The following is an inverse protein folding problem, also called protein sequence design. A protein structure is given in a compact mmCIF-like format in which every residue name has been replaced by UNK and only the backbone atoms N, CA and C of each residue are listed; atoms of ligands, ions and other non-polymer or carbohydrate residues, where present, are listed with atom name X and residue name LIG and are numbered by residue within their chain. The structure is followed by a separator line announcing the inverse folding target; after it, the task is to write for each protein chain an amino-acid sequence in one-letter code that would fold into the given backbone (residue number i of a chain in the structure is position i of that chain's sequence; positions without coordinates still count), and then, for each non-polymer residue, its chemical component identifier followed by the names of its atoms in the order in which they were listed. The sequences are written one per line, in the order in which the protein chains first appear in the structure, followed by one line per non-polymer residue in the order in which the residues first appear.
data_IF_010867855934
#
_entry.id   IF_010867855934
#
_cell.length_a   1.000
_cell.length_b   1.000
_cell.length_c   1.000
_cell.angle_alpha   90.00
_cell.angle_beta   90.00
_cell.angle_gamma   90.00
#
_symmetry.space_group_name_H-M   'P 1'
#
loop_
_entity.id
_entity.type
_entity.pdbx_description
1 polymer ?
#
# COMPACT_ATOMS: atom_id res chain seq x y z
N UNK A 1 -23.89 -55.81 5.02
CA UNK A 1 -23.01 -55.69 6.30
C UNK A 1 -22.87 -54.63 7.23
N UNK A 2 -22.93 -54.86 8.67
CA UNK A 2 -23.00 -53.89 9.80
C UNK A 2 -21.30 -53.17 9.92
N UNK A 3 -21.26 -51.91 11.14
CA UNK A 3 -20.92 -52.00 12.17
C UNK A 3 -20.32 -50.48 12.26
N UNK A 4 -21.27 -49.69 12.89
CA UNK A 4 -21.50 -49.22 13.95
C UNK A 4 -20.55 -49.34 14.83
N UNK A 5 -19.99 -48.42 15.45
CA UNK A 5 -19.10 -48.35 16.91
C UNK A 5 -19.31 -46.57 16.76
N UNK A 6 -20.42 -46.02 17.80
CA UNK A 6 -20.29 -45.05 18.50
C UNK A 6 -19.13 -45.24 19.58
N UNK A 7 -18.50 -43.92 20.26
CA UNK A 7 -18.14 -43.97 21.75
C UNK A 7 -18.51 -42.33 22.11
N UNK A 8 -19.24 -42.80 23.33
CA UNK A 8 -19.51 -41.52 24.42
C UNK A 8 -19.28 -41.67 25.26
N UNK A 9 -18.52 -39.75 25.81
CA UNK A 9 -18.09 -39.70 27.22
C UNK A 9 -18.08 -38.00 27.40
N UNK A 10 -19.49 -37.38 27.32
CA UNK A 10 -19.76 -37.57 28.83
C UNK A 10 -18.59 -36.43 30.16
N UNK A 11 -19.19 -35.34 30.27
CA UNK A 11 -18.83 -34.27 31.15
C UNK A 11 -17.64 -34.20 31.83
N UNK A 12 -17.11 -32.78 32.10
CA UNK A 12 -17.82 -32.32 33.43
C UNK A 12 -16.87 -30.46 33.91
N UNK A 13 -18.00 -29.83 34.01
CA UNK A 13 -17.44 -28.79 34.88
C UNK A 13 -17.01 -27.58 34.64
N UNK A 14 -17.46 -26.29 34.63
CA UNK A 14 -18.23 -25.62 35.64
C UNK A 14 -16.85 -25.07 36.71
N UNK A 15 -16.96 -23.73 37.04
CA UNK A 15 -15.92 -23.28 38.16
C UNK A 15 -15.53 -21.69 37.35
N UNK A 16 -16.36 -20.45 37.68
CA UNK A 16 -16.49 -19.89 38.67
C UNK A 16 -16.09 -18.43 38.74
N UNK A 17 -16.75 -17.72 38.88
CA UNK A 17 -16.00 -15.94 39.44
C UNK A 17 -15.85 -15.73 40.91
N UNK A 18 -14.69 -15.34 41.02
CA UNK A 18 -14.47 -14.64 41.68
C UNK A 18 -12.90 -14.00 41.89
N UNK A 19 -12.29 -12.83 41.60
CA UNK A 19 -13.01 -11.47 42.83
C UNK A 19 -11.77 -11.54 44.12
N UNK A 20 -11.41 -10.68 43.74
CA UNK A 20 -10.34 -9.78 44.87
C UNK A 20 -9.34 -8.26 44.56
N UNK A 21 -9.53 -7.64 44.65
CA UNK A 21 -9.05 -6.31 45.20
C UNK A 21 -7.49 -6.65 45.92
N UNK A 22 -6.99 -5.69 46.08
CA UNK A 22 -5.69 -5.01 47.09
C UNK A 22 -4.75 -5.53 46.92
N UNK A 23 -4.06 -4.36 46.62
CA UNK A 23 -2.69 -4.52 46.84
C UNK A 23 -2.07 -3.00 47.35
N UNK A 24 -1.59 -3.05 48.83
CA UNK A 24 -1.72 -1.74 49.42
C UNK A 24 -1.18 -0.37 49.43
N UNK A 25 -1.56 0.61 49.71
CA UNK A 25 -0.69 1.93 49.78
C UNK A 25 0.48 1.44 51.44
N UNK A 26 1.49 1.72 50.42
CA UNK A 26 2.50 2.26 51.80
C UNK A 26 3.03 3.55 51.54
N UNK A 27 2.47 4.49 52.78
CA UNK A 27 2.89 5.69 53.20
C UNK A 27 4.33 5.67 53.83
N UNK A 28 5.19 6.23 53.33
CA UNK A 28 6.47 5.96 54.21
C UNK A 28 7.64 7.38 54.16
N UNK A 29 7.24 8.10 55.11
CA UNK A 29 7.63 10.01 55.03
C UNK A 29 9.60 9.87 55.34
N UNK A 30 9.65 10.95 54.75
CA UNK A 30 10.89 11.82 54.46
C UNK A 30 12.23 11.33 55.66
N UNK A 31 13.04 11.96 54.60
CA UNK A 31 14.60 12.09 55.37
C UNK A 31 15.51 12.91 54.45
N UNK A 32 16.07 13.69 54.84
CA UNK A 32 16.92 14.70 54.58
C UNK A 32 18.15 14.29 53.64
N UNK A 33 18.60 15.39 52.76
CA UNK A 33 19.78 15.71 52.31
C UNK A 33 21.56 15.29 52.17
N UNK A 34 21.47 15.43 51.03
CA UNK A 34 23.17 16.09 50.74
C UNK A 34 23.94 15.07 50.09
N UNK A 35 24.47 14.61 48.88
CA UNK A 35 25.65 14.57 48.31
C UNK A 35 26.08 14.76 47.15
N UNK A 36 26.00 15.98 46.60
CA UNK A 36 26.95 16.41 45.38
C UNK A 36 28.35 16.03 45.33
N UNK A 37 28.90 15.35 44.65
CA UNK A 37 29.97 15.83 43.53
C UNK A 37 29.86 14.43 42.59
N UNK A 38 30.37 15.85 41.15
CA UNK A 38 31.02 15.20 40.34
C UNK A 38 31.27 13.92 39.39
N UNK A 39 30.58 13.80 38.71
CA UNK A 39 30.29 13.00 36.92
C UNK A 39 30.61 14.24 35.75
N UNK A 40 32.06 14.79 35.83
CA UNK A 40 32.11 15.27 34.52
C UNK A 40 31.36 15.28 33.73
N UNK A 41 31.58 16.08 32.22
CA UNK A 41 30.57 16.00 31.17
C UNK A 41 31.29 14.77 30.02
N UNK A 42 31.39 14.40 30.09
CA UNK A 42 31.61 13.54 28.66
C UNK A 42 30.43 14.14 27.69
N UNK A 43 30.64 14.92 26.98
CA UNK A 43 29.86 15.19 26.00
C UNK A 43 30.36 14.41 24.74
N UNK A 44 29.73 13.62 25.02
CA UNK A 44 29.96 12.66 23.10
C UNK A 44 29.33 13.28 21.93
N UNK A 45 30.38 14.44 21.75
CA UNK A 45 30.06 15.70 20.46
C UNK A 45 29.92 14.33 19.35
N UNK A 46 28.73 13.88 18.59
CA UNK A 46 29.14 12.92 17.90
C UNK A 46 29.06 13.74 16.51
N UNK A 47 30.26 13.02 15.56
CA UNK A 47 31.39 13.91 14.52
C UNK A 47 30.32 14.15 13.76
N UNK A 48 30.56 15.40 12.96
CA UNK A 48 29.05 16.24 11.97
C UNK A 48 28.77 15.00 11.26
N UNK A 49 28.32 14.66 11.07
CA UNK A 49 27.38 13.61 9.72
C UNK A 49 27.49 14.22 8.86
N UNK A 50 28.72 13.61 7.60
CA UNK A 50 28.97 14.18 6.63
C UNK A 50 27.86 14.04 5.83
N UNK A 51 26.83 15.06 5.02
CA UNK A 51 26.02 15.23 4.76
C UNK A 51 26.08 14.75 2.85
N UNK A 52 26.01 13.45 3.04
CA UNK A 52 25.91 13.30 1.48
C UNK A 52 25.22 13.38 0.55
N UNK A 53 25.46 14.01 -0.72
CA UNK A 53 24.39 14.42 -1.59
C UNK A 53 23.52 13.37 -2.38
N UNK A 54 22.58 13.46 -2.39
CA UNK A 54 21.75 12.57 -2.85
C UNK A 54 21.96 12.74 -4.86
N UNK A 55 22.37 11.02 -4.90
CA UNK A 55 22.62 11.37 -6.46
C UNK A 55 20.81 11.43 -7.36
N UNK A 56 21.11 11.71 -8.51
CA UNK A 56 20.19 12.68 -9.41
C UNK A 56 18.83 11.51 -9.59
N UNK A 57 19.65 10.43 -9.77
CA UNK A 57 18.90 8.82 -9.94
C UNK A 57 17.96 8.61 -9.30
N UNK A 58 18.08 8.58 -7.71
CA UNK A 58 17.40 8.42 -6.08
C UNK A 58 16.34 9.68 -6.23
N UNK A 59 16.31 10.74 -6.95
CA UNK A 59 15.56 11.70 -6.79
C UNK A 59 14.78 11.73 -7.71
N UNK A 60 14.90 11.16 -9.27
CA UNK A 60 13.71 10.69 -10.11
C UNK A 60 13.20 9.71 -9.72
N UNK A 61 13.30 8.69 -9.30
CA UNK A 61 13.07 7.61 -8.58
C UNK A 61 11.67 7.86 -7.86
N UNK A 62 11.99 8.67 -6.88
CA UNK A 62 11.08 9.07 -6.19
C UNK A 62 9.91 10.30 -6.57
N UNK A 63 10.24 11.12 -7.50
CA UNK A 63 9.90 11.78 -8.45
C UNK A 63 8.77 11.31 -9.21
N UNK A 64 8.92 9.84 -9.80
CA UNK A 64 8.59 8.94 -10.84
C UNK A 64 7.46 8.08 -9.96
N UNK A 65 7.37 7.60 -8.81
CA UNK A 65 6.40 6.97 -8.01
C UNK A 65 5.81 8.83 -7.50
N UNK A 66 5.83 9.35 -7.15
CA UNK A 66 4.80 10.26 -6.75
C UNK A 66 3.95 10.88 -7.80
N UNK A 67 4.52 10.74 -9.32
CA UNK A 67 3.88 10.90 -10.77
C UNK A 67 2.80 9.85 -10.66
N UNK A 68 3.38 8.71 -10.82
CA UNK A 68 2.36 7.17 -10.66
C UNK A 68 1.20 7.04 -9.75
N UNK A 69 1.89 7.76 -8.97
CA UNK A 69 0.26 8.22 -7.32
C UNK A 69 -0.38 9.03 -8.02
N UNK A 70 -0.24 10.21 -8.50
CA UNK A 70 -1.24 11.12 -8.75
C UNK A 70 -1.96 10.73 -10.15
N UNK A 71 -1.28 9.53 -11.29
CA UNK A 71 -1.98 9.47 -12.61
C UNK A 71 -3.07 8.56 -12.13
N UNK A 72 -2.42 7.83 -11.44
CA UNK A 72 -3.64 6.71 -11.00
C UNK A 72 -4.68 6.98 -10.02
N UNK A 73 -4.43 8.25 -9.38
CA UNK A 73 -5.56 8.56 -8.46
C UNK A 73 -6.17 9.29 -9.44
N UNK A 74 -6.18 9.91 -10.04
CA UNK A 74 -6.79 11.03 -11.21
C UNK A 74 -7.82 9.68 -12.40
N UNK A 75 -6.95 8.13 -12.82
CA UNK A 75 -7.79 7.74 -13.61
C UNK A 75 -8.56 7.29 -12.34
N UNK A 76 -8.37 6.67 -10.99
CA UNK A 76 -10.08 6.64 -9.69
C UNK A 76 -11.07 7.64 -10.03
N UNK A 77 -10.72 8.64 -10.14
CA UNK A 77 -11.47 10.20 -9.78
C UNK A 77 -12.26 9.73 -10.84
N UNK A 78 -11.59 9.89 -12.05
CA UNK A 78 -12.54 10.11 -13.46
C UNK A 78 -13.66 8.32 -13.44
N UNK A 79 -13.69 7.37 -13.08
CA UNK A 79 -14.09 6.72 -12.94
C UNK A 79 -14.93 5.42 -11.71
N UNK A 80 -15.40 6.59 -10.97
CA UNK A 80 -15.79 6.38 -9.56
C UNK A 80 -16.97 4.62 -9.45
N UNK A 81 -17.58 4.85 -11.07
CA UNK A 81 -18.23 3.35 -10.69
C UNK A 81 -17.33 2.20 -11.20
N UNK A 82 -16.74 2.10 -11.76
CA UNK A 82 -15.41 1.02 -12.41
C UNK A 82 -14.55 0.38 -11.26
N UNK A 83 -14.43 1.24 -10.25
CA UNK A 83 -13.50 1.56 -9.39
C UNK A 83 -14.40 0.24 -7.50
N UNK A 84 -13.79 -0.85 -7.79
CA UNK A 84 -13.82 -1.38 -6.36
C UNK A 84 -12.93 -0.68 -4.93
N UNK A 85 -14.31 -0.94 -4.16
CA UNK A 85 -14.10 -0.05 -2.30
C UNK A 85 -13.21 -1.41 -1.56
N UNK A 86 -12.48 -1.73 -1.34
CA UNK A 86 -11.98 -2.24 -0.29
C UNK A 86 -10.80 -3.16 -0.55
N UNK A 87 -10.78 -4.18 0.24
CA UNK A 87 -10.15 -5.23 -0.36
C UNK A 87 -10.35 -6.16 -1.42
N UNK A 88 -9.22 -6.50 -2.69
CA UNK A 88 -9.10 -6.97 -3.80
C UNK A 88 -9.00 -8.70 -2.93
N UNK A 89 -10.09 -9.66 -4.02
CA UNK A 89 -10.31 -10.37 -4.03
C UNK A 89 -9.24 -11.30 -4.42
N UNK A 90 -8.92 -12.56 -3.30
CA UNK A 90 -7.86 -13.23 -3.62
C UNK A 90 -7.37 -13.70 -4.46
N UNK A 91 -8.09 -13.87 -5.64
CA UNK A 91 -8.30 -14.81 -6.99
C UNK A 91 -8.89 -13.67 -7.60
N UNK A 92 -8.03 -12.82 -8.39
CA UNK A 92 -8.38 -12.10 -9.57
C UNK A 92 -8.80 -12.56 -10.68
N UNK A 93 -10.38 -12.38 -11.32
CA UNK A 93 -10.53 -12.22 -12.06
C UNK A 93 -9.61 -12.20 -13.35
N UNK A 94 -8.78 -10.75 -13.83
CA UNK A 94 -8.04 -10.60 -14.78
C UNK A 94 -6.82 -9.49 -13.52
N UNK A 95 -5.85 -9.33 -14.98
CA UNK A 95 -4.66 -8.48 -14.65
C UNK A 95 -4.60 -7.68 -15.47
N UNK A 96 -4.82 -6.67 -16.16
CA UNK A 96 -4.36 -5.95 -17.14
C UNK A 96 -3.39 -5.06 -16.90
N UNK A 97 -2.31 -5.19 -17.87
CA UNK A 97 -0.81 -4.48 -17.16
C UNK A 97 -1.57 -3.38 -18.78
N UNK A 98 -1.11 -2.00 -18.73
CA UNK A 98 -1.09 -1.08 -19.97
C UNK A 98 0.03 -0.24 -20.07
N UNK A 99 0.66 -0.19 -21.22
CA UNK A 99 1.36 0.28 -21.25
C UNK A 99 0.75 2.08 -22.17
N UNK A 100 1.22 3.46 -21.27
CA UNK A 100 0.91 4.72 -22.18
C UNK A 100 1.89 5.59 -22.08
N UNK A 101 1.95 6.49 -23.26
CA UNK A 101 2.84 7.62 -23.28
C UNK A 101 2.07 9.15 -22.73
N UNK A 102 2.34 9.73 -22.46
CA UNK A 102 1.80 11.00 -21.60
C UNK A 102 3.00 12.26 -22.48
N UNK A 103 2.02 12.93 -22.83
CA UNK A 103 3.16 14.31 -23.22
C UNK A 103 3.02 15.19 -22.16
N UNK A 104 3.81 16.46 -22.38
CA UNK A 104 4.16 17.49 -21.43
C UNK A 104 2.80 18.03 -20.73
N UNK A 105 1.67 18.05 -21.71
CA UNK A 105 0.24 18.81 -21.01
C UNK A 105 -0.18 17.46 -20.32
N UNK A 106 0.05 16.32 -20.35
CA UNK A 106 -0.71 15.43 -19.47
C UNK A 106 -1.62 15.08 -20.50
N UNK A 107 -1.81 15.03 -21.76
CA UNK A 107 -2.61 13.78 -22.60
C UNK A 107 -2.22 12.42 -22.94
N UNK A 108 -2.71 11.63 -22.64
CA UNK A 108 -1.94 10.20 -23.06
C UNK A 108 -2.33 10.29 -25.16
N UNK A 109 -0.91 10.15 -25.37
CA UNK A 109 -0.98 10.62 -26.41
C UNK A 109 -0.63 8.98 -27.27
N UNK A 110 -0.73 7.62 -26.65
CA UNK A 110 -0.41 6.67 -27.04
C UNK A 110 -0.69 5.38 -25.40
N UNK A 111 -1.51 4.48 -26.37
CA UNK A 111 -1.93 3.43 -25.16
C UNK A 111 -2.04 1.79 -25.41
N UNK A 112 -1.75 0.87 -24.68
CA UNK A 112 -2.15 -0.27 -25.49
C UNK A 112 -2.09 -1.28 -24.05
N UNK A 113 -2.53 -2.20 -24.58
CA UNK A 113 -2.29 -3.45 -23.62
C UNK A 113 -1.03 -4.51 -23.61
N UNK A 114 0.17 -4.08 -22.37
CA UNK A 114 1.38 -4.41 -22.89
C UNK A 114 0.91 -6.25 -22.08
N UNK A 115 0.04 -6.65 -20.85
CA UNK A 115 0.00 -7.66 -20.54
C UNK A 115 -1.43 -7.94 -20.03
N UNK A 116 -2.19 -9.03 -20.52
CA UNK A 116 -3.42 -10.04 -20.13
C UNK A 116 -3.77 -11.41 -19.93
N UNK A 117 -4.56 -11.87 -19.17
CA UNK A 117 -4.91 -13.10 -19.71
C UNK A 117 -6.06 -13.29 -20.92
N UNK A 118 -6.45 -12.40 -21.62
CA UNK A 118 -7.51 -12.43 -22.88
C UNK A 118 -8.64 -12.23 -22.40
N UNK A 119 -9.02 -11.61 -21.28
CA UNK A 119 -10.85 -11.36 -21.04
C UNK A 119 -10.47 -9.68 -21.65
N UNK A 120 -11.24 -10.12 -22.82
CA UNK A 120 -11.25 -8.57 -23.80
C UNK A 120 -12.44 -7.48 -23.55
N UNK A 121 -13.40 -8.24 -22.30
CA UNK A 121 -14.22 -7.23 -21.26
C UNK A 121 -12.81 -6.26 -20.26
N UNK A 122 -12.15 -6.68 -19.96
CA UNK A 122 -11.69 -6.17 -18.61
C UNK A 122 -10.18 -5.52 -19.34
N UNK A 123 -10.14 -5.50 -20.47
CA UNK A 123 -8.77 -5.02 -21.57
C UNK A 123 -9.52 -3.76 -22.03
N UNK A 124 -10.74 -3.72 -22.66
CA UNK A 124 -11.73 -2.79 -22.74
C UNK A 124 -11.78 -1.67 -21.80
N UNK A 125 -12.59 -2.29 -20.69
CA UNK A 125 -12.45 -1.62 -19.56
C UNK A 125 -11.49 -0.56 -19.04
N UNK A 126 -10.00 -1.44 -18.65
CA UNK A 126 -8.61 -0.74 -18.57
C UNK A 126 -8.09 0.32 -19.34
N UNK A 127 -8.31 0.57 -20.94
CA UNK A 127 -8.33 1.24 -21.90
C UNK A 127 -9.24 2.54 -22.30
N UNK A 128 -10.45 1.98 -21.79
CA UNK A 128 -11.14 2.98 -22.12
C UNK A 128 -11.18 3.89 -20.43
N UNK A 129 -11.07 3.22 -19.24
CA UNK A 129 -10.69 4.28 -17.81
C UNK A 129 -9.57 5.01 -18.06
N UNK A 130 -8.49 4.91 -18.53
CA UNK A 130 -7.15 5.45 -18.76
C UNK A 130 -7.91 7.03 -20.29
N UNK A 131 -8.34 6.73 -21.06
CA UNK A 131 -8.90 7.74 -22.22
C UNK A 131 -9.50 8.38 -21.31
N UNK A 132 -10.50 7.93 -20.59
CA UNK A 132 -11.92 8.82 -19.50
C UNK A 132 -10.88 9.74 -18.59
N UNK A 133 -9.53 9.07 -18.08
CA UNK A 133 -9.13 10.02 -17.14
C UNK A 133 -7.73 10.92 -17.78
N UNK A 134 -7.90 11.02 -18.72
CA UNK A 134 -7.27 12.28 -19.71
C UNK A 134 -7.99 13.57 -20.03
N UNK A 135 -7.06 14.88 -19.89
CA UNK A 135 -5.83 15.20 -19.28
C UNK A 135 -5.79 14.54 -17.46
N UNK A 136 -4.25 13.94 -18.10
CA UNK A 136 -3.42 13.40 -16.60
C UNK A 136 -2.91 14.92 -15.81
N UNK A 137 -2.68 14.67 -14.69
CA UNK A 137 -1.36 15.93 -13.79
C UNK A 137 -0.08 15.93 -15.48
N UNK A 138 0.50 17.09 -15.02
CA UNK A 138 1.08 17.34 -15.66
C UNK A 138 3.03 16.88 -15.45
N UNK A 139 3.20 15.93 -16.51
CA UNK A 139 4.84 15.29 -15.88
C UNK A 139 5.56 16.45 -15.60
N UNK A 140 6.07 15.62 -14.20
CA UNK A 140 7.81 16.76 -14.01
C UNK A 140 8.44 16.97 -15.57
N UNK A 141 8.70 18.12 -15.45
CA UNK A 141 10.14 17.84 -16.95
C UNK A 141 10.98 16.97 -16.47
N UNK A 142 11.96 17.00 -15.62
CA UNK A 142 12.90 16.04 -15.75
C UNK A 142 12.58 14.71 -16.01
N UNK A 143 11.23 14.56 -15.53
CA UNK A 143 11.26 12.63 -16.03
C UNK A 143 11.04 12.83 -17.88
N UNK A 144 10.50 14.02 -18.43
CA UNK A 144 10.25 13.75 -19.81
C UNK A 144 11.83 13.25 -20.66
N UNK A 145 11.61 12.56 -21.66
CA UNK A 145 12.27 12.32 -22.52
C UNK A 145 12.47 13.67 -23.78
N UNK A 146 13.10 13.30 -24.66
CA UNK A 146 14.38 14.51 -25.35
C UNK A 146 12.96 14.74 -26.29
N UNK A 147 11.89 14.20 -26.22
CA UNK A 147 10.42 14.61 -27.18
C UNK A 147 9.60 14.61 -26.18
N UNK A 148 9.64 15.49 -25.13
CA UNK A 148 8.66 16.00 -23.76
C UNK A 148 7.50 14.83 -23.92
N UNK A 149 7.97 13.45 -23.52
CA UNK A 149 7.12 12.39 -23.31
C UNK A 149 7.73 11.41 -22.19
N UNK A 150 6.65 10.79 -21.56
CA UNK A 150 6.50 10.07 -20.73
C UNK A 150 6.08 8.89 -20.78
N UNK A 151 6.75 7.30 -20.60
CA UNK A 151 6.30 5.94 -20.90
C UNK A 151 6.00 5.40 -19.50
N UNK A 152 4.80 5.26 -19.03
CA UNK A 152 4.16 4.94 -17.86
C UNK A 152 3.55 3.36 -18.40
N UNK A 153 3.61 2.35 -17.31
CA UNK A 153 2.52 1.30 -17.12
C UNK A 153 2.10 1.24 -16.00
N UNK A 154 0.55 0.61 -15.70
CA UNK A 154 -0.25 0.46 -14.76
C UNK A 154 -1.01 -0.88 -14.90
N UNK A 155 -1.24 -1.21 -13.68
CA UNK A 155 -1.57 -2.69 -13.76
C UNK A 155 -3.16 -2.75 -12.74
N UNK A 156 -4.20 -2.81 -13.73
CA UNK A 156 -5.75 -3.25 -13.37
C UNK A 156 -6.10 -4.24 -12.86
N UNK A 157 -6.27 -3.96 -11.59
CA UNK A 157 -6.65 -5.69 -11.00
C UNK A 157 -7.93 -5.85 -10.66
N UNK A 158 -8.63 -7.15 -11.83
CA UNK A 158 -9.96 -7.00 -12.14
C UNK A 158 -10.94 -8.17 -11.06
N UNK A 159 -11.89 -7.72 -10.59
CA UNK A 159 -12.63 -8.96 -9.38
C UNK A 159 -14.17 -9.20 -10.26
N UNK A 160 -14.22 -10.37 -10.24
CA UNK A 160 -15.24 -10.91 -10.83
C UNK A 160 -16.75 -10.07 -10.82
N UNK A 161 -16.89 -8.75 -9.99
CA UNK A 161 -17.97 -7.88 -10.36
C UNK A 161 -17.41 -7.25 -11.40
N UNK A 162 -16.00 -7.65 -12.21
CA UNK A 162 -16.01 -6.31 -13.06
C UNK A 162 -15.28 -5.00 -12.78
N UNK A 163 -15.43 -4.58 -11.11
CA UNK A 163 -14.67 -3.65 -11.16
C UNK A 163 -12.96 -4.04 -10.68
N UNK A 164 -12.13 -2.66 -10.97
CA UNK A 164 -10.92 -2.95 -10.77
C UNK A 164 -10.44 -2.24 -9.36
N UNK A 165 -9.02 -2.56 -9.58
CA UNK A 165 -7.98 -1.40 -8.76
C UNK A 165 -6.59 -1.52 -9.46
N UNK A 166 -6.03 -0.08 -9.09
CA UNK A 166 -5.06 0.19 -9.63
C UNK A 166 -3.59 -0.22 -8.82
N UNK A 167 -2.74 -1.05 -9.35
CA UNK A 167 -1.70 -1.78 -8.77
C UNK A 167 -1.37 -0.14 -7.74
N UNK A 168 -1.07 0.56 -7.98
CA UNK A 168 -0.30 1.74 -7.26
C UNK A 168 -1.26 1.88 -6.08
N UNK A 169 -2.54 1.83 -6.07
CA UNK A 169 -2.96 2.31 -5.42
C UNK A 169 -3.88 1.08 -4.23
N UNK A 170 -3.58 -0.13 -4.42
CA UNK A 170 -4.32 -1.40 -3.72
C UNK A 170 -3.33 -0.76 -2.87
N UNK A 171 -3.85 -2.03 -1.55
CA UNK A 171 -3.16 -2.35 -0.67
C UNK A 171 -2.44 -3.82 -0.83
N UNK A 172 -0.90 -3.91 -0.27
CA UNK A 172 -0.60 -5.37 -0.52
C UNK A 172 -1.86 -6.36 -0.26
N UNK A 173 -1.38 -7.20 -1.47
CA UNK A 173 -2.79 -8.65 -1.36
C UNK A 173 -1.95 -9.51 0.36
N UNK A 174 -2.82 -9.82 0.46
CA UNK A 174 -2.51 -11.18 1.71
C UNK A 174 -2.20 -12.02 0.82
N UNK A 175 -0.86 -12.46 1.31
CA UNK A 175 -0.35 -13.94 0.91
C UNK A 175 -0.88 -14.51 2.34
N UNK A 176 -1.55 -15.40 1.57
CA UNK A 176 -2.18 -16.75 2.14
C UNK A 176 -1.61 -18.17 1.72
N UNK A 177 -0.16 -18.05 2.46
CA UNK A 177 0.48 -19.03 2.54
C UNK A 177 -0.12 -19.84 3.76
N UNK A 178 -0.31 -20.76 3.89
CA UNK A 178 -0.93 -22.21 4.25
C UNK A 178 0.44 -23.10 4.36
#
# INVERSE_FOLDING_TARGET
MLTRTRFLHLLTECGACRGSSSWPTRRGTALAALLALAAAGCTITPPPRAVVPTPPAAVNSATLDQYREAVARRIVERNPSYVLRGKPQAMLRSLVVVSFTVDRNGHVVDSSVYRTNGDDEAEGTALASLRRASPLPLPPGKLLNGRGQLELFEDWLFNDDGKFQLRELASPQALTID
#
